data_IF_411783692593
#
_entry.id   IF_411783692593
#
_cell.length_a   1.000
_cell.length_b   1.000
_cell.length_c   1.000
_cell.angle_alpha   90.00
_cell.angle_beta   90.00
_cell.angle_gamma   90.00
#
_symmetry.space_group_name_H-M   'P 1'
#
loop_
_entity.id
_entity.type
_entity.pdbx_description
1 polymer ?
#
# COMPACT_ATOMS: atom_id res chain seq x y z
N UNK A 1 -16.74 -7.98 41.17
CA UNK A 1 -16.79 -6.41 40.39
C UNK A 1 -15.34 -6.31 39.63
N UNK A 2 -14.21 -6.25 40.88
CA UNK A 2 -13.04 -6.29 40.09
C UNK A 2 -11.96 -7.13 39.17
N UNK A 3 -12.64 -8.26 39.03
CA UNK A 3 -11.87 -9.04 38.07
C UNK A 3 -12.84 -8.79 36.82
N UNK A 4 -14.10 -8.24 36.88
CA UNK A 4 -14.72 -8.22 35.26
C UNK A 4 -14.33 -7.06 34.87
N UNK A 5 -14.60 -6.16 35.38
CA UNK A 5 -13.99 -4.78 34.98
C UNK A 5 -12.39 -5.15 34.28
N UNK A 6 -11.79 -5.97 35.06
CA UNK A 6 -10.45 -6.20 34.58
C UNK A 6 -10.29 -6.86 33.11
N UNK A 7 -11.37 -7.65 32.93
CA UNK A 7 -11.41 -8.40 31.72
C UNK A 7 -12.22 -7.97 30.11
N UNK A 8 -12.83 -6.86 31.05
CA UNK A 8 -13.53 -5.74 30.10
C UNK A 8 -12.63 -4.70 29.62
N UNK A 9 -11.44 -4.30 30.35
CA UNK A 9 -10.46 -3.73 29.94
C UNK A 9 -9.09 -4.07 28.83
N UNK A 10 -9.30 -5.43 29.64
CA UNK A 10 -8.41 -6.52 28.34
C UNK A 10 -8.93 -6.34 26.67
N UNK A 11 -10.40 -7.10 27.07
CA UNK A 11 -10.90 -6.58 25.77
C UNK A 11 -11.10 -5.59 24.65
N UNK A 12 -10.84 -4.39 25.49
CA UNK A 12 -11.17 -2.65 24.62
C UNK A 12 -9.58 -2.58 24.06
N UNK A 13 -8.14 -3.46 24.84
CA UNK A 13 -7.74 -3.47 23.92
C UNK A 13 -6.97 -4.34 22.84
N UNK A 14 -7.61 -4.96 22.75
CA UNK A 14 -7.66 -6.25 21.14
C UNK A 14 -8.21 -5.77 20.13
N UNK A 15 -8.73 -4.32 20.32
CA UNK A 15 -9.33 -4.10 18.86
C UNK A 15 -8.43 -2.96 17.95
N UNK A 16 -7.46 -2.69 18.69
CA UNK A 16 -6.35 -1.43 17.92
C UNK A 16 -5.87 -2.29 16.84
N UNK A 17 -5.55 -3.85 16.04
CA UNK A 17 -5.19 -3.89 14.79
C UNK A 17 -5.56 -3.41 13.78
N UNK A 18 -4.20 -2.55 13.15
CA UNK A 18 -4.45 -2.81 11.49
C UNK A 18 -4.76 -4.21 10.92
N UNK A 19 -5.38 -3.95 9.82
CA UNK A 19 -5.78 -5.13 9.04
C UNK A 19 -4.84 -5.01 7.52
N UNK A 20 -4.12 -6.00 7.18
CA UNK A 20 -3.59 -5.88 5.66
C UNK A 20 -4.30 -7.31 5.11
N UNK A 21 -4.75 -6.70 4.04
CA UNK A 21 -5.41 -7.91 3.14
C UNK A 21 -3.92 -7.42 1.54
N UNK A 22 -4.24 -8.90 1.32
CA UNK A 22 -3.39 -9.06 -0.27
C UNK A 22 -3.69 -10.19 -1.22
N UNK A 23 -4.25 -9.88 -2.29
CA UNK A 23 -4.48 -10.43 -3.47
C UNK A 23 -3.85 -10.78 -4.23
N UNK A 24 -3.59 -11.93 -5.26
CA UNK A 24 -2.63 -12.31 -6.15
C UNK A 24 -3.73 -12.54 -7.34
N UNK A 25 -3.68 -12.41 -9.16
CA UNK A 25 -4.52 -13.13 -9.90
C UNK A 25 -3.61 -14.45 -10.64
N UNK A 26 -4.41 -15.70 -9.66
CA UNK A 26 -3.78 -16.74 -10.34
C UNK A 26 -2.67 -17.01 -11.48
N UNK A 27 -1.89 -17.62 -11.53
CA UNK A 27 -0.77 -17.82 -12.65
C UNK A 27 0.30 -16.16 -12.78
N UNK A 28 -0.20 -14.94 -12.12
CA UNK A 28 0.83 -13.64 -12.24
C UNK A 28 1.74 -13.77 -11.70
N UNK A 29 3.06 -13.99 -12.72
CA UNK A 29 4.25 -13.92 -11.94
C UNK A 29 4.77 -12.49 -12.03
N UNK A 30 4.41 -11.44 -10.45
CA UNK A 30 5.21 -10.54 -9.80
C UNK A 30 6.51 -10.97 -9.96
N UNK A 31 7.26 -11.58 -9.66
CA UNK A 31 8.79 -11.99 -9.46
C UNK A 31 9.53 -11.62 -11.00
N UNK A 32 8.66 -11.87 -11.75
CA UNK A 32 9.43 -11.73 -12.95
C UNK A 32 9.97 -9.72 -14.18
N UNK A 33 8.53 -9.22 -12.79
CA UNK A 33 8.50 -7.62 -13.40
C UNK A 33 9.86 -6.72 -12.93
N UNK A 34 10.31 -6.73 -13.79
CA UNK A 34 11.62 -5.59 -13.04
C UNK A 34 11.74 -4.06 -13.12
N UNK A 35 10.03 -3.40 -14.24
CA UNK A 35 9.95 -2.20 -14.23
C UNK A 35 8.68 -1.85 -13.68
N UNK A 36 8.18 -0.86 -13.00
CA UNK A 36 7.29 -0.19 -12.39
C UNK A 36 6.90 0.95 -12.83
N UNK A 37 6.37 1.82 -13.09
CA UNK A 37 5.67 2.88 -13.31
C UNK A 37 4.62 3.75 -12.35
N UNK A 38 4.36 4.02 -11.37
CA UNK A 38 3.64 4.69 -10.52
C UNK A 38 2.93 6.06 -10.85
N UNK A 39 1.30 5.90 -11.34
CA UNK A 39 0.66 6.73 -11.64
C UNK A 39 0.33 7.49 -10.35
N UNK A 40 1.02 8.86 -10.60
CA UNK A 40 0.57 10.02 -9.72
C UNK A 40 -0.63 10.63 -9.72
N UNK A 41 -1.19 10.59 -8.30
CA UNK A 41 -3.22 10.88 -7.99
C UNK A 41 -2.31 12.62 -7.88
N UNK A 42 -3.27 13.22 -8.65
CA UNK A 42 -3.57 15.01 -8.47
C UNK A 42 -3.65 15.49 -6.66
N UNK A 43 -4.85 14.20 -6.42
CA UNK A 43 -5.13 14.41 -5.03
C UNK A 43 -3.95 14.39 -3.39
N UNK A 44 -3.08 13.83 -4.09
CA UNK A 44 -2.11 13.23 -3.33
C UNK A 44 -0.99 14.48 -2.50
N UNK A 45 -1.31 14.75 -1.60
CA UNK A 45 -0.70 15.69 -0.89
C UNK A 45 0.55 14.93 -0.10
N UNK A 46 0.88 13.37 0.43
CA UNK A 46 1.16 13.20 1.04
C UNK A 46 2.78 12.40 0.31
N UNK A 47 2.49 12.63 -0.77
CA UNK A 47 3.85 12.19 -1.74
C UNK A 47 4.17 10.27 -1.37
N UNK A 48 2.74 9.75 -1.73
CA UNK A 48 2.90 8.44 -1.83
C UNK A 48 3.22 7.32 -2.88
N UNK A 49 3.44 8.19 -3.99
CA UNK A 49 3.77 7.90 -5.36
C UNK A 49 5.78 7.56 -4.83
N UNK A 50 6.14 8.63 -4.34
CA UNK A 50 7.23 8.82 -4.29
C UNK A 50 8.06 7.77 -3.20
N UNK A 51 7.08 7.88 -2.24
CA UNK A 51 6.99 6.67 -1.15
C UNK A 51 7.10 5.22 -1.66
N UNK A 52 6.02 4.87 -2.73
CA UNK A 52 6.43 3.47 -3.16
C UNK A 52 7.69 3.74 -4.43
N UNK A 53 7.66 4.09 -5.12
CA UNK A 53 9.11 4.27 -6.07
C UNK A 53 10.33 4.09 -5.12
N UNK A 54 10.42 4.49 -3.98
CA UNK A 54 11.38 4.33 -3.06
C UNK A 54 11.56 2.87 -2.72
N UNK A 55 10.59 2.30 -2.11
CA UNK A 55 10.51 1.25 -1.92
C UNK A 55 11.13 0.29 -2.85
N UNK A 56 10.20 0.08 -4.22
CA UNK A 56 10.41 -0.35 -5.17
C UNK A 56 11.98 -0.36 -5.36
N UNK A 57 12.23 1.07 -5.48
CA UNK A 57 13.94 0.83 -6.19
C UNK A 57 14.87 0.34 -4.76
N UNK A 58 14.75 0.14 -3.69
CA UNK A 58 15.22 -0.34 -2.56
C UNK A 58 15.28 -1.80 -2.87
N UNK A 59 14.58 -2.38 -3.58
CA UNK A 59 14.35 -3.68 -3.93
C UNK A 59 15.21 -4.37 -4.97
N UNK A 60 15.56 -3.50 -5.60
CA UNK A 60 16.52 -3.36 -6.67
C UNK A 60 15.74 -3.23 -8.00
N UNK A 61 14.60 -2.95 -8.18
CA UNK A 61 13.26 -2.67 -9.44
C UNK A 61 13.53 -1.26 -9.62
N UNK A 62 13.08 -1.29 -11.09
CA UNK A 62 13.53 0.01 -11.96
C UNK A 62 12.08 0.37 -11.21
N UNK A 63 11.56 1.96 -11.23
CA UNK A 63 10.56 2.66 -10.46
C UNK A 63 10.17 4.01 -10.99
N UNK A 64 9.36 4.57 -11.28
CA UNK A 64 9.03 5.84 -11.69
C UNK A 64 8.12 6.87 -11.21
N UNK A 65 7.95 7.60 -11.08
CA UNK A 65 6.40 8.14 -10.99
C UNK A 65 5.99 9.31 -11.69
N UNK A 66 4.79 9.38 -11.99
CA UNK A 66 4.18 10.54 -13.00
C UNK A 66 2.94 10.61 -13.49
N UNK A 67 2.47 11.42 -14.06
CA UNK A 67 1.12 11.17 -15.21
C UNK A 67 1.12 10.06 -15.88
N UNK A 68 0.07 9.66 -16.47
CA UNK A 68 -0.36 8.46 -17.29
C UNK A 68 0.00 8.71 -18.84
N UNK A 69 0.33 9.93 -19.10
CA UNK A 69 0.72 10.41 -20.46
C UNK A 69 2.36 10.12 -20.78
N UNK A 70 3.23 9.98 -18.97
CA UNK A 70 4.38 10.43 -19.23
C UNK A 70 5.09 8.98 -19.26
N UNK A 71 4.38 7.57 -19.16
CA UNK A 71 4.77 6.58 -18.72
C UNK A 71 5.46 6.01 -19.82
N UNK A 72 7.09 5.82 -19.48
CA UNK A 72 7.82 5.12 -20.51
C UNK A 72 7.09 3.50 -20.87
N UNK A 73 7.51 3.58 -22.28
CA UNK A 73 7.15 2.33 -22.88
C UNK A 73 7.82 1.18 -23.02
N UNK A 74 8.77 1.37 -21.91
CA UNK A 74 9.60 -0.03 -21.45
C UNK A 74 8.65 -0.83 -20.50
N UNK A 75 7.99 0.24 -19.39
CA UNK A 75 7.45 -0.31 -18.53
C UNK A 75 6.65 -1.72 -18.61
N UNK A 76 6.69 -2.56 -17.74
CA UNK A 76 6.44 -3.66 -17.80
C UNK A 76 4.79 -3.77 -16.48
N UNK A 77 4.86 -2.93 -15.51
CA UNK A 77 3.53 -3.15 -14.32
C UNK A 77 3.17 -1.25 -14.20
N UNK A 78 1.87 -0.90 -13.59
CA UNK A 78 1.62 0.23 -13.74
C UNK A 78 1.22 -0.09 -12.11
N UNK A 79 1.38 1.06 -11.24
CA UNK A 79 0.93 0.99 -10.06
C UNK A 79 0.02 2.33 -9.71
N UNK A 80 -1.23 1.67 -9.48
CA UNK A 80 -2.21 2.97 -8.98
C UNK A 80 -2.43 2.64 -7.68
N UNK A 81 -2.71 3.62 -6.41
CA UNK A 81 -3.12 3.73 -5.06
C UNK A 81 -4.57 4.40 -4.52
N UNK A 82 -4.33 4.54 -3.36
CA UNK A 82 -6.16 5.06 -3.25
C UNK A 82 -5.64 5.25 -1.79
N UNK A 83 -5.89 6.36 -0.76
CA UNK A 83 -5.57 6.45 0.39
C UNK A 83 -6.11 7.83 1.15
N UNK A 84 -6.48 7.12 1.92
CA UNK A 84 -7.77 7.90 3.45
C UNK A 84 -6.94 8.26 4.63
N UNK A 85 -6.80 9.41 4.51
CA UNK A 85 -6.37 10.16 5.68
C UNK A 85 -7.49 10.32 6.89
N UNK A 86 -7.22 10.81 8.48
CA UNK A 86 -8.07 11.09 9.13
C UNK A 86 -7.21 12.16 9.73
N UNK A 87 -7.64 13.61 10.67
CA UNK A 87 -6.90 14.12 11.54
C UNK A 87 -7.94 14.58 12.92
N UNK A 88 -6.80 14.25 13.67
CA UNK A 88 -7.04 14.31 15.17
C UNK A 88 -5.45 14.51 16.15
N UNK A 89 -5.79 16.06 16.44
CA UNK A 89 -4.37 16.83 16.68
C UNK A 89 -3.57 16.41 15.64
N UNK A 90 -3.22 15.42 15.08
CA UNK A 90 -2.42 15.38 13.89
C UNK A 90 -3.06 14.66 12.48
N UNK A 91 -2.30 14.83 11.21
CA UNK A 91 -2.73 13.60 9.97
C UNK A 91 -2.45 12.33 10.25
N UNK A 92 -2.97 11.18 9.83
CA UNK A 92 -2.74 10.01 9.57
C UNK A 92 -3.14 9.18 8.94
N UNK A 93 -2.82 8.10 8.52
CA UNK A 93 -2.97 7.35 7.31
C UNK A 93 -4.28 6.00 7.87
N UNK A 94 -5.11 5.92 7.70
CA UNK A 94 -6.35 5.03 8.24
C UNK A 94 -6.60 4.33 6.76
N UNK A 95 -6.14 4.51 5.41
CA UNK A 95 -6.44 3.36 4.43
C UNK A 95 -5.48 3.33 3.74
N UNK A 96 -4.80 2.56 2.97
CA UNK A 96 -3.60 2.54 2.00
C UNK A 96 -4.89 1.58 0.82
N UNK A 97 -4.91 1.40 -0.21
CA UNK A 97 -5.11 0.68 -1.11
C UNK A 97 -3.95 0.58 -2.51
N UNK A 98 -3.12 -0.19 -2.72
CA UNK A 98 -2.43 -0.71 -3.89
C UNK A 98 -2.60 -1.73 -5.12
N UNK A 99 -3.00 -1.11 -6.10
CA UNK A 99 -3.08 -2.03 -7.14
C UNK A 99 -2.24 -1.86 -8.53
N UNK A 100 -1.79 -3.14 -8.64
CA UNK A 100 -0.86 -3.58 -9.91
C UNK A 100 -1.56 -4.24 -10.86
N UNK A 101 -1.56 -3.51 -12.42
CA UNK A 101 -1.61 -3.79 -13.39
C UNK A 101 -0.53 -4.24 -14.43
N UNK A 102 -0.95 -4.96 -15.66
CA UNK A 102 -0.04 -5.03 -16.59
C UNK A 102 -0.12 -3.78 -17.32
N UNK A 103 1.30 -3.23 -17.99
CA UNK A 103 1.54 -1.97 -18.80
C UNK A 103 0.59 -2.73 -19.88
N UNK A 104 0.45 -1.67 -20.67
CA UNK A 104 0.06 -1.38 -21.64
C UNK A 104 -1.67 -2.53 -22.02
N UNK A 105 -1.76 -3.44 -20.97
CA UNK A 105 -3.02 -4.28 -21.22
C UNK A 105 -4.14 -3.66 -20.22
N UNK A 106 -3.42 -2.95 -18.98
CA UNK A 106 -4.37 -3.04 -18.24
C UNK A 106 -4.82 -3.69 -17.39
N UNK A 107 -4.23 -4.88 -17.67
CA UNK A 107 -5.00 -6.31 -17.03
C UNK A 107 -4.37 -6.15 -15.12
N UNK A 108 -5.48 -6.29 -14.56
CA UNK A 108 -5.20 -6.88 -12.90
C UNK A 108 -4.15 -7.85 -12.48
N UNK A 109 -3.41 -7.34 -11.97
CA UNK A 109 -2.09 -8.46 -11.66
C UNK A 109 -2.37 -8.89 -10.13
N UNK A 110 -2.01 -7.79 -8.91
CA UNK A 110 -2.29 -8.01 -7.89
C UNK A 110 -2.78 -6.54 -7.00
N UNK A 111 -3.36 -6.97 -5.60
CA UNK A 111 -3.94 -5.61 -4.91
C UNK A 111 -3.32 -6.12 -3.46
N UNK A 112 -3.11 -4.92 -2.74
CA UNK A 112 -2.74 -4.74 -1.29
C UNK A 112 -3.19 -3.91 -0.69
N UNK A 113 -4.16 -4.41 0.51
CA UNK A 113 -5.06 -3.41 0.75
C UNK A 113 -4.01 -2.76 2.46
N UNK A 114 -4.30 -1.91 3.14
CA UNK A 114 -3.74 -1.30 4.43
C UNK A 114 -5.07 -0.43 5.18
N UNK A 115 -5.40 -0.92 6.58
CA UNK A 115 -6.68 -0.50 6.84
C UNK A 115 -6.08 -0.16 8.47
N UNK A 116 -6.20 1.12 9.16
CA UNK A 116 -6.03 1.31 10.79
C UNK A 116 -6.94 2.38 11.24
N UNK A 117 -7.96 1.78 11.83
CA UNK A 117 -9.18 2.12 12.29
C UNK A 117 -9.11 3.47 13.89
N UNK A 118 -7.88 3.47 14.26
CA UNK A 118 -7.46 4.14 15.46
C UNK A 118 -6.07 5.33 15.28
N UNK A 119 -6.15 6.12 15.94
CA UNK A 119 -4.81 6.60 15.86
C UNK A 119 -3.12 6.22 16.05
N UNK A 120 -3.29 5.19 16.52
CA UNK A 120 -2.00 4.35 16.47
C UNK A 120 -1.43 3.99 15.63
N UNK A 121 -1.07 5.07 14.59
CA UNK A 121 -0.60 4.58 13.15
C UNK A 121 0.53 3.99 12.87
N UNK A 122 0.80 3.60 11.93
CA UNK A 122 2.41 3.27 11.33
C UNK A 122 2.89 4.79 9.92
N UNK A 123 3.73 4.45 9.80
CA UNK A 123 4.75 5.36 9.03
C UNK A 123 4.05 5.08 7.39
N UNK A 124 3.92 5.81 6.48
CA UNK A 124 3.38 5.22 5.34
C UNK A 124 4.62 4.28 4.32
N UNK A 125 5.98 4.90 4.63
CA UNK A 125 6.71 3.87 4.42
C UNK A 125 6.99 2.31 5.14
N UNK A 126 6.60 1.99 5.86
CA UNK A 126 6.31 1.12 6.81
C UNK A 126 4.89 0.44 6.36
N UNK A 127 4.12 1.13 5.48
CA UNK A 127 2.51 0.59 5.39
C UNK A 127 2.91 -0.21 3.92
N UNK A 128 3.84 0.48 3.46
CA UNK A 128 4.20 0.23 1.90
C UNK A 128 5.03 -1.01 1.38
N UNK A 129 6.13 -0.77 2.60
CA UNK A 129 7.11 -2.16 2.47
C UNK A 129 5.48 -3.63 3.04
N UNK A 130 5.25 -3.45 3.81
CA UNK A 130 4.24 -3.99 4.23
C UNK A 130 3.56 -5.09 3.09
N UNK A 131 2.67 -3.94 2.58
CA UNK A 131 1.87 -3.98 1.46
C UNK A 131 2.57 -4.82 0.04
N UNK A 132 4.10 -4.44 -0.14
CA UNK A 132 4.44 -5.32 -1.37
C UNK A 132 5.53 -6.78 -0.90
N UNK A 133 5.82 -6.62 0.50
CA UNK A 133 6.36 -7.84 1.34
C UNK A 133 5.47 -9.05 0.90
N UNK A 134 3.59 -8.29 0.97
CA UNK A 134 3.11 -9.50 1.11
C UNK A 134 2.63 -9.86 -0.32
N UNK A 135 3.06 -8.89 -1.65
CA UNK A 135 2.48 -9.17 -3.08
C UNK A 135 3.20 -9.88 -3.62
N UNK A 136 4.88 -9.25 -3.36
CA UNK A 136 6.05 -9.89 -3.83
C UNK A 136 6.83 -11.40 -3.59
N UNK A 137 6.14 -11.63 -1.90
CA UNK A 137 6.49 -12.90 -1.31
C UNK A 137 6.05 -14.14 -2.50
N UNK A 138 7.03 -15.19 -2.48
CA UNK A 138 6.54 -16.41 -3.57
C UNK A 138 5.32 -17.29 -2.87
#
# INVERSE_FOLDING_TARGET
>A
MKVTVLLMSIALLLSACSTFDSYRVPNADLGRIRSFYVVHRLSDNHNIDHTIVDHLRSLGLEASAGPTTMMPQRVEAIVTYRDEWAWDFKTYLIQLDIEIHQAHTNRPIARGSYRQPTIITKSTATVVEKIFSRLLSP
#
